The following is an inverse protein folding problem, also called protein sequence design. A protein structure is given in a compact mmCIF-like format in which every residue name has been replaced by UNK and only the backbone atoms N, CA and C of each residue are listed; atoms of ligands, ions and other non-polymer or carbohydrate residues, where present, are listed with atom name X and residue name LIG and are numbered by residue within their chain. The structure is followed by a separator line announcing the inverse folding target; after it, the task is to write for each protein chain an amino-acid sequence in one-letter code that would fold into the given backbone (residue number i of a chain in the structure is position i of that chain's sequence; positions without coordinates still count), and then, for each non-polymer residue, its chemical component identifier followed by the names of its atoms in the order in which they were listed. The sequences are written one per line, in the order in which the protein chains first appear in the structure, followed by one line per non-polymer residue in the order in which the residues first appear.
data_IF_270168006771
#
_entry.id   IF_270168006771
#
_cell.length_a   1.000
_cell.length_b   1.000
_cell.length_c   1.000
_cell.angle_alpha   90.00
_cell.angle_beta   90.00
_cell.angle_gamma   90.00
#
_symmetry.space_group_name_H-M   'P 1'
#
loop_
_entity.id
_entity.type
_entity.pdbx_description
1 polymer ?
#
# COMPACT_ATOMS: atom_id res chain seq x y z
N UNK A 1 2.18 -3.41 0.60
CA UNK A 1 2.43 -3.26 1.67
C UNK A 1 2.62 -4.91 2.77
N UNK A 2 3.58 -5.08 3.69
CA UNK A 2 3.95 -6.35 4.36
C UNK A 2 4.13 -7.48 3.72
N UNK A 3 4.46 -6.93 2.28
CA UNK A 3 3.90 -8.45 1.20
C UNK A 3 5.56 -9.31 1.70
N UNK A 4 6.55 -8.93 2.66
CA UNK A 4 7.34 -10.32 2.96
C UNK A 4 7.10 -10.98 3.98
N UNK A 5 5.78 -10.73 5.02
CA UNK A 5 5.38 -11.41 5.84
C UNK A 5 4.24 -11.89 5.49
N UNK A 6 3.55 -11.92 4.54
CA UNK A 6 2.09 -12.62 4.11
C UNK A 6 2.38 -13.00 2.78
N UNK A 7 2.31 -12.22 1.38
CA UNK A 7 2.19 -12.15 0.02
C UNK A 7 3.39 -13.34 -0.85
N UNK A 8 4.89 -12.67 -0.40
CA UNK A 8 5.91 -13.10 -0.78
C UNK A 8 5.97 -14.85 -0.06
N UNK A 9 5.90 -14.96 0.71
CA UNK A 9 5.60 -16.81 1.22
C UNK A 9 4.62 -17.36 1.16
N UNK A 10 3.24 -16.24 0.79
CA UNK A 10 2.40 -17.46 0.29
C UNK A 10 2.75 -17.78 -1.59
N UNK A 11 3.21 -16.65 -1.91
CA UNK A 11 3.57 -16.93 -3.21
C UNK A 11 4.27 -18.27 -3.42
N UNK A 12 5.62 -18.28 -2.88
CA UNK A 12 6.38 -19.10 -2.63
C UNK A 12 6.47 -20.47 -2.26
N UNK A 13 5.28 -20.78 -1.18
CA UNK A 13 4.57 -21.76 -0.55
C UNK A 13 3.81 -22.65 -2.22
N UNK A 14 2.98 -21.63 -2.59
CA UNK A 14 2.29 -22.02 -4.52
C UNK A 14 3.11 -22.46 -5.72
N UNK A 15 4.28 -21.62 -5.32
CA UNK A 15 5.23 -22.19 -6.33
C UNK A 15 5.62 -23.35 -6.26
N UNK A 16 5.90 -23.82 -4.75
CA UNK A 16 6.43 -25.01 -4.56
C UNK A 16 5.15 -26.02 -5.06
N UNK A 17 4.18 -25.84 -4.15
CA UNK A 17 3.10 -26.69 -4.20
C UNK A 17 2.72 -27.03 -5.93
N UNK A 18 2.85 -26.28 -6.51
CA UNK A 18 2.42 -26.41 -8.09
C UNK A 18 3.75 -26.84 -8.94
N UNK A 19 5.01 -27.12 -8.23
CA UNK A 19 6.02 -27.16 -9.35
C UNK A 19 6.56 -26.73 -10.04
N UNK A 20 6.38 -24.89 -9.81
CA UNK A 20 6.56 -23.79 -10.36
C UNK A 20 8.41 -23.18 -9.85
N UNK A 21 9.51 -23.30 -11.09
CA UNK A 21 10.58 -22.99 -10.85
C UNK A 21 10.42 -21.19 -10.82
N UNK A 22 11.28 -21.07 -9.73
CA UNK A 22 11.51 -19.62 -9.56
C UNK A 22 13.13 -19.27 -8.95
N UNK A 23 14.10 -19.79 -9.83
CA UNK A 23 15.29 -19.63 -9.41
C UNK A 23 15.97 -18.39 -9.38
N UNK A 24 15.81 -17.33 -9.95
CA UNK A 24 16.01 -15.74 -10.06
C UNK A 24 15.42 -14.84 -8.67
N UNK A 25 14.15 -15.42 -8.56
CA UNK A 25 14.11 -14.73 -7.08
C UNK A 25 14.01 -15.66 -5.59
N UNK A 26 14.78 -16.97 -5.62
CA UNK A 26 15.55 -17.44 -4.81
C UNK A 26 16.85 -16.94 -4.51
N UNK A 27 17.77 -17.16 -5.74
CA UNK A 27 19.02 -16.52 -6.35
C UNK A 27 20.15 -16.96 -5.47
N UNK A 28 20.16 -18.29 -4.72
CA UNK A 28 20.81 -18.87 -3.42
C UNK A 28 22.01 -18.77 -3.76
N UNK A 29 22.53 -18.46 -4.92
CA UNK A 29 23.95 -18.84 -5.34
C UNK A 29 24.66 -16.93 -5.15
N UNK A 30 23.57 -16.04 -5.03
CA UNK A 30 24.21 -14.64 -4.69
C UNK A 30 24.32 -14.40 -3.21
N UNK A 31 25.79 -13.19 -3.14
CA UNK A 31 25.55 -13.51 -1.97
C UNK A 31 24.50 -12.66 -0.79
N UNK A 32 24.42 -13.28 0.15
CA UNK A 32 23.07 -12.91 0.71
C UNK A 32 22.06 -11.66 0.43
N UNK A 33 23.24 -10.35 0.72
CA UNK A 33 22.92 -9.31 0.50
C UNK A 33 21.68 -8.90 -0.99
N UNK A 34 23.06 -9.15 -2.16
CA UNK A 34 22.22 -9.30 -3.16
C UNK A 34 20.95 -9.96 -3.63
N UNK A 35 20.38 -11.74 -2.89
CA UNK A 35 19.23 -12.49 -3.21
C UNK A 35 18.33 -10.60 -2.97
N UNK A 36 16.89 -11.57 -3.76
CA UNK A 36 15.67 -10.48 -4.07
C UNK A 36 14.95 -10.87 -2.92
N UNK A 37 15.12 -11.84 -1.68
CA UNK A 37 14.33 -12.30 -1.11
C UNK A 37 15.41 -11.65 0.24
N UNK A 38 15.94 -11.41 -0.01
CA UNK A 38 16.55 -10.43 1.16
C UNK A 38 15.87 -8.74 1.61
N UNK A 39 15.53 -9.17 3.12
CA UNK A 39 14.77 -8.05 3.69
C UNK A 39 15.39 -6.88 3.23
N UNK A 40 16.49 -6.27 3.39
CA UNK A 40 17.32 -5.39 3.20
C UNK A 40 17.53 -4.75 1.63
N UNK A 41 17.38 -6.02 0.67
CA UNK A 41 17.53 -5.79 -0.82
C UNK A 41 16.44 -4.84 -1.38
N UNK A 42 16.00 -3.81 -0.47
CA UNK A 42 15.48 -2.69 -1.30
C UNK A 42 14.99 -2.18 -2.93
N UNK A 43 16.33 -2.83 -3.66
CA UNK A 43 16.88 -2.45 -5.13
C UNK A 43 15.62 -3.69 -5.79
N UNK A 44 15.45 -4.88 -4.92
CA UNK A 44 14.78 -5.92 -5.90
C UNK A 44 13.24 -5.63 -4.68
N UNK A 45 13.35 -5.69 -3.78
CA UNK A 45 11.81 -5.59 -3.09
C UNK A 45 11.89 -4.53 -2.47
N UNK A 46 11.02 -3.44 -2.39
CA UNK A 46 10.71 -2.54 -1.55
C UNK A 46 9.28 -2.71 -0.29
N UNK A 47 9.60 -3.11 0.96
CA UNK A 47 8.49 -3.68 1.65
C UNK A 47 8.24 -1.64 2.91
N UNK A 48 7.28 -1.27 2.02
CA UNK A 48 6.84 -0.31 3.05
C UNK A 48 6.79 -0.48 4.15
N UNK A 49 5.86 -1.80 4.90
CA UNK A 49 6.14 -1.81 6.56
C UNK A 49 7.14 -2.38 6.59
N UNK A 50 8.61 -2.59 6.59
CA UNK A 50 10.12 -3.05 7.00
C UNK A 50 10.37 -1.58 6.93
N UNK A 51 10.14 -0.61 6.09
CA UNK A 51 11.22 0.64 5.90
C UNK A 51 10.35 1.32 6.88
N UNK A 52 9.33 1.54 7.42
CA UNK A 52 8.46 2.33 8.55
C UNK A 52 8.66 1.79 9.79
N UNK A 53 8.95 0.25 10.02
CA UNK A 53 9.16 -0.43 10.84
C UNK A 53 10.69 -0.36 11.40
N UNK A 54 11.58 0.52 10.71
CA UNK A 54 13.24 0.67 11.14
C UNK A 54 13.43 -1.61 11.01
N UNK A 55 12.77 -2.27 9.96
CA UNK A 55 12.92 -3.80 9.62
C UNK A 55 12.31 -4.76 11.50
N UNK A 56 11.55 -3.94 11.72
CA UNK A 56 10.47 -4.30 13.03
C UNK A 56 11.75 -4.21 14.19
N UNK A 57 12.34 -3.08 14.31
CA UNK A 57 12.38 -2.09 15.27
C UNK A 57 11.03 -1.54 16.51
N UNK A 58 10.37 -1.52 15.66
CA UNK A 58 9.23 -0.83 16.25
C UNK A 58 8.21 -1.79 15.61
N UNK A 59 6.89 -1.58 17.00
CA UNK A 59 5.72 -2.01 16.18
C UNK A 59 4.50 -1.05 15.48
N UNK A 60 3.98 -1.75 14.26
CA UNK A 60 3.01 -0.80 13.75
C UNK A 60 2.08 -1.68 13.74
N UNK A 61 1.21 -1.45 15.06
CA UNK A 61 -0.23 -1.31 15.35
C UNK A 61 -1.39 -0.24 14.93
N UNK A 62 -2.13 -0.94 13.69
CA UNK A 62 -2.77 -0.35 12.83
C UNK A 62 -2.15 -0.46 10.92
N UNK A 63 -0.85 -0.64 11.00
CA UNK A 63 -0.73 -0.93 9.70
C UNK A 63 -1.17 -0.15 8.42
N UNK A 64 -1.20 -0.60 7.48
CA UNK A 64 -1.84 0.30 6.23
C UNK A 64 -2.83 1.24 6.44
N UNK A 65 -3.70 1.01 7.17
CA UNK A 65 -4.79 1.93 8.03
C UNK A 65 -4.13 3.30 8.49
N UNK A 66 -3.68 2.64 9.35
CA UNK A 66 -2.88 4.22 10.78
C UNK A 66 -2.19 4.82 9.21
N UNK A 67 -1.47 3.92 8.08
CA UNK A 67 -0.41 4.94 7.42
C UNK A 67 -1.42 6.15 6.27
N UNK A 68 -2.41 5.44 6.17
CA UNK A 68 -2.65 5.93 4.56
C UNK A 68 -4.11 7.03 5.55
N UNK A 69 -4.58 6.40 6.94
CA UNK A 69 -4.89 7.76 7.68
C UNK A 69 -4.55 8.69 8.19
N UNK A 70 -3.16 8.81 8.47
CA UNK A 70 -2.46 9.94 8.54
C UNK A 70 -2.07 10.90 7.27
N UNK A 71 -2.02 9.95 5.97
CA UNK A 71 -2.11 11.05 4.94
C UNK A 71 -3.39 12.06 4.53
N UNK A 72 -4.34 11.03 5.29
CA UNK A 72 -5.86 11.89 5.09
C UNK A 72 -6.39 11.09 3.78
N UNK A 73 -5.89 9.93 3.99
CA UNK A 73 -6.27 8.60 2.76
C UNK A 73 -7.67 7.97 3.53
N UNK A 74 -8.70 6.96 2.80
CA UNK A 74 -9.58 6.60 3.43
C UNK A 74 -9.01 5.30 4.31
N UNK A 75 -7.55 5.06 4.05
CA UNK A 75 -7.50 3.20 4.42
C UNK A 75 -8.46 2.16 4.24
N UNK A 76 -8.49 1.45 5.41
CA UNK A 76 -9.00 0.38 5.18
C UNK A 76 -10.75 0.59 5.60
N UNK A 77 -11.76 0.43 4.29
CA UNK A 77 -12.52 0.54 4.17
C UNK A 77 -13.36 -1.13 4.72
N UNK A 78 -14.68 -0.78 4.64
CA UNK A 78 -15.92 -2.31 6.01
C UNK A 78 -15.04 -3.62 5.60
N UNK A 79 -14.84 -3.43 4.59
CA UNK A 79 -14.36 -5.06 4.54
C UNK A 79 -12.64 -5.51 5.22
N UNK A 80 -12.58 -6.73 5.83
CA UNK A 80 -11.27 -6.71 6.39
C UNK A 80 -10.63 -8.03 5.70
N UNK A 81 -9.62 -8.28 5.67
CA UNK A 81 -9.03 -9.29 5.25
C UNK A 81 -9.47 -10.73 5.94
N UNK A 82 -9.77 -10.81 6.90
CA UNK A 82 -10.16 -12.13 7.38
C UNK A 82 -11.30 -12.38 6.74
N UNK A 83 -12.18 -11.71 6.37
CA UNK A 83 -13.53 -11.82 5.93
C UNK A 83 -13.65 -11.90 4.21
N UNK A 84 -12.24 -12.13 3.83
CA UNK A 84 -12.62 -12.57 2.22
C UNK A 84 -12.69 -14.03 1.82
N UNK A 85 -12.29 -14.68 2.76
CA UNK A 85 -13.26 -16.40 2.72
C UNK A 85 -14.08 -16.34 2.53
N UNK A 86 -15.06 -15.87 3.61
CA UNK A 86 -16.72 -15.55 3.66
C UNK A 86 -17.50 -15.35 2.60
N UNK A 87 -16.40 -13.93 2.03
CA UNK A 87 -17.03 -13.41 0.73
C UNK A 87 -17.09 -14.03 -0.27
N UNK A 88 -16.09 -15.00 -0.30
CA UNK A 88 -15.55 -16.01 -1.64
C UNK A 88 -16.76 -16.88 -1.44
N UNK A 89 -16.82 -17.46 -0.87
CA UNK A 89 -17.75 -18.58 -0.86
C UNK A 89 -19.36 -18.48 -0.67
N UNK A 90 -19.74 -16.70 -0.25
CA UNK A 90 -21.20 -16.49 -0.61
C UNK A 90 -20.76 -15.56 -2.18
N UNK A 91 -20.13 -16.13 -3.05
CA UNK A 91 -19.48 -15.38 -4.36
C UNK A 91 -19.82 -13.82 -4.53
N UNK A 92 -19.25 -13.12 -3.33
CA UNK A 92 -19.09 -11.56 -3.35
C UNK A 92 -18.00 -11.11 -3.69
N UNK A 93 -17.55 -11.31 -5.19
CA UNK A 93 -16.61 -11.15 -5.76
C UNK A 93 -16.31 -9.54 -5.92
N UNK A 94 -16.92 -9.34 -6.16
CA UNK A 94 -17.21 -7.07 -6.48
C UNK A 94 -16.61 -6.50 -5.55
N UNK A 95 -16.88 -6.94 -4.26
CA UNK A 95 -16.54 -6.74 -2.45
C UNK A 95 -15.12 -6.76 -3.00
N UNK A 96 -14.65 -8.06 -2.84
CA UNK A 96 -13.47 -8.68 -2.48
C UNK A 96 -12.27 -7.59 -3.71
N UNK A 97 -13.04 -7.17 -4.60
CA UNK A 97 -11.96 -6.88 -5.75
C UNK A 97 -12.26 -5.39 -5.92
N UNK A 98 -13.19 -4.64 -4.86
CA UNK A 98 -13.09 -2.78 -4.53
C UNK A 98 -12.05 -3.26 -3.51
N UNK A 99 -12.20 -3.85 -2.33
CA UNK A 99 -11.36 -4.02 -1.13
C UNK A 99 -9.77 -3.81 -1.25
N UNK A 100 -9.47 -4.66 -2.50
CA UNK A 100 -8.13 -4.91 -2.98
C UNK A 100 -7.75 -4.15 -3.79
N UNK A 101 -8.70 -3.17 -4.79
CA UNK A 101 -8.18 -1.88 -5.16
C UNK A 101 -7.97 -0.70 -4.13
N UNK A 102 -8.78 -0.56 -3.14
CA UNK A 102 -8.36 0.08 -2.11
C UNK A 102 -7.24 0.58 -1.37
N UNK A 103 -6.77 -1.19 -1.05
CA UNK A 103 -5.77 -1.32 -0.15
C UNK A 103 -4.64 -0.92 -1.43
N UNK A 104 -4.59 -1.15 -2.70
CA UNK A 104 -3.42 -0.92 -3.41
C UNK A 104 -3.63 0.67 -3.59
N UNK A 105 -4.35 1.35 -3.78
CA UNK A 105 -4.60 3.08 -3.63
C UNK A 105 -3.97 3.76 -2.15
N UNK A 106 -4.02 3.08 -1.09
CA UNK A 106 -3.58 3.19 0.07
C UNK A 106 -2.56 2.82 -0.10
N UNK A 107 -1.84 1.58 -0.51
CA UNK A 107 -0.21 1.38 -0.78
C UNK A 107 0.32 2.40 -1.60
N UNK A 108 -0.45 3.01 -2.72
CA UNK A 108 0.38 3.37 -3.61
C UNK A 108 0.88 5.30 -2.55
N UNK A 109 -0.35 5.49 -2.24
CA UNK A 109 -0.24 6.77 -1.64
C UNK A 109 1.06 6.73 -0.31
N UNK A 110 1.25 5.61 0.39
CA UNK A 110 2.12 5.50 1.63
C UNK A 110 3.68 5.10 0.81
N UNK A 111 3.70 4.75 -0.22
CA UNK A 111 5.12 4.48 -1.16
C UNK A 111 5.34 5.91 -1.79
N UNK A 112 4.44 7.11 -2.02
CA UNK A 112 4.84 8.14 -2.61
C UNK A 112 5.49 9.38 -1.10
N UNK A 113 4.69 9.05 -0.44
CA UNK A 113 5.11 9.70 0.85
C UNK A 113 6.60 8.88 1.22
N UNK A 114 6.60 7.76 1.44
CA UNK A 114 7.79 6.66 1.73
C UNK A 114 8.56 7.63 0.64
N UNK A 115 8.90 7.57 -0.15
CA UNK A 115 9.95 8.08 -1.33
C UNK A 115 9.97 9.98 -0.72
N UNK A 116 9.19 10.63 -0.58
CA UNK A 116 9.87 11.65 0.47
C UNK A 116 10.49 11.51 1.53
N UNK A 117 10.06 10.68 2.51
CA UNK A 117 10.81 10.28 3.66
C UNK A 117 12.04 10.00 3.33
N UNK A 118 12.42 8.79 2.16
CA UNK A 118 14.12 8.69 1.99
C UNK A 118 14.47 9.74 1.16
N UNK A 119 14.30 10.65 0.41
CA UNK A 119 14.96 11.69 0.17
C UNK A 119 14.57 11.67 -1.37
N UNK A 120 13.91 11.10 -2.34
CA UNK A 120 13.95 10.67 -3.88
C UNK A 120 13.30 11.75 -4.42
N UNK A 121 11.69 11.79 -3.43
CA UNK A 121 11.23 13.45 -4.14
C UNK A 121 11.10 14.02 -2.65
N UNK A 122 10.44 15.71 -3.59
CA UNK A 122 9.75 16.68 -2.42
C UNK A 122 8.49 16.24 -1.94
N UNK A 123 8.19 17.13 -1.32
CA UNK A 123 6.87 17.26 -0.82
C UNK A 123 5.72 17.64 -2.04
N UNK A 124 6.39 18.59 -3.00
CA UNK A 124 5.51 19.31 -4.04
C UNK A 124 5.28 18.24 -4.55
N UNK A 125 6.45 17.89 -5.03
CA UNK A 125 6.11 16.52 -5.86
C UNK A 125 5.29 15.17 -5.68
N UNK A 126 5.27 15.00 -4.24
CA UNK A 126 4.43 14.06 -4.02
C UNK A 126 2.79 14.61 -4.15
N UNK A 127 2.47 15.98 -3.84
CA UNK A 127 1.14 16.64 -4.11
C UNK A 127 1.01 16.90 -5.07
N UNK A 128 1.69 16.92 -6.42
CA UNK A 128 1.08 16.85 -8.02
C UNK A 128 0.98 15.27 -7.91
N UNK A 129 1.68 14.09 -7.43
CA UNK A 129 1.33 13.18 -7.77
C UNK A 129 -0.22 12.16 -7.27
N UNK A 130 -0.58 12.96 -5.76
CA UNK A 130 -1.67 12.70 -5.40
C UNK A 130 -2.75 13.44 -6.23
N UNK A 131 -2.63 14.62 -6.34
CA UNK A 131 -3.38 15.27 -7.09
C UNK A 131 -3.40 14.56 -8.55
N UNK A 132 -2.75 13.89 -9.06
CA UNK A 132 -2.54 13.61 -10.79
C UNK A 132 -3.91 12.19 -10.40
N UNK A 133 -3.22 11.47 -9.49
CA UNK A 133 -4.25 10.14 -9.21
C UNK A 133 -5.46 10.27 -8.67
N UNK A 134 -5.38 11.36 -7.90
CA UNK A 134 -6.92 11.76 -7.86
C UNK A 134 -7.65 12.47 -8.68
N UNK A 135 -7.41 12.97 -9.80
CA UNK A 135 -7.99 13.00 -11.15
C UNK A 135 -8.30 11.87 -11.91
N UNK A 136 -6.77 11.05 -11.95
CA UNK A 136 -7.45 9.66 -12.70
C UNK A 136 -8.18 8.61 -12.01
N UNK A 137 -8.35 8.85 -10.83
CA UNK A 137 -9.50 8.47 -10.03
C UNK A 137 -11.28 8.74 -10.09
N UNK A 138 -11.16 9.88 -10.52
CA UNK A 138 -12.47 10.82 -10.66
C UNK A 138 -13.18 10.54 -12.34
N UNK A 139 -12.11 10.80 -13.00
CA UNK A 139 -12.37 10.02 -14.66
C UNK A 139 -13.01 8.77 -14.64
N UNK A 140 -12.75 7.81 -13.55
CA UNK A 140 -13.22 6.50 -13.65
C UNK A 140 -14.30 6.24 -12.96
N UNK A 141 -14.54 6.90 -11.71
CA UNK A 141 -15.42 6.66 -10.65
C UNK A 141 -16.69 6.53 -11.17
N UNK A 142 -17.79 6.81 -12.36
CA UNK A 142 -18.67 6.34 -12.61
C UNK A 142 -18.41 4.65 -13.43
N UNK A 143 -17.21 4.13 -13.45
CA UNK A 143 -17.18 2.99 -13.71
C UNK A 143 -16.69 1.92 -12.95
N UNK A 144 -16.92 2.58 -11.51
CA UNK A 144 -15.88 2.01 -10.65
C UNK A 144 -16.60 2.05 -9.29
N UNK A 145 -17.51 1.38 -8.79
CA UNK A 145 -18.19 1.97 -6.84
C UNK A 145 -17.28 2.18 -6.22
N UNK A 146 -16.53 1.78 -6.49
CA UNK A 146 -14.55 1.18 -5.31
C UNK A 146 -14.34 3.01 -5.41
N UNK A 147 -14.23 3.11 -6.38
CA UNK A 147 -13.78 4.81 -7.30
C UNK A 147 -14.27 6.09 -6.11
N UNK A 148 -16.11 5.47 -7.12
CA UNK A 148 -16.62 6.53 -6.01
C UNK A 148 -16.85 6.95 -4.67
N UNK A 149 -16.66 5.33 -3.74
CA UNK A 149 -16.63 5.68 -2.78
C UNK A 149 -15.39 5.93 -1.84
N UNK A 150 -14.05 5.82 -2.28
CA UNK A 150 -12.84 5.92 -1.94
C UNK A 150 -12.67 7.44 -2.42
N UNK A 151 -13.61 8.43 -3.38
CA UNK A 151 -13.04 9.50 -3.31
C UNK A 151 -14.63 10.38 -2.11
N UNK A 152 -15.34 9.50 -1.88
CA UNK A 152 -16.36 9.88 -0.59
C UNK A 152 -15.79 10.02 0.55
N UNK A 153 -14.23 9.64 0.69
CA UNK A 153 -14.00 9.39 1.94
C UNK A 153 -11.95 9.96 1.84
N UNK A 154 -12.40 10.09 0.58
CA UNK A 154 -10.73 11.38 0.06
C UNK A 154 -10.98 12.43 1.13
N UNK A 155 -9.62 12.69 1.94
CA UNK A 155 -9.05 13.51 2.71
C UNK A 155 -8.10 14.37 2.32
N UNK A 156 -7.47 15.16 2.60
CA UNK A 156 -5.86 15.80 2.37
C UNK A 156 -5.55 16.05 3.23
N UNK A 157 -3.87 15.50 3.19
CA UNK A 157 -3.10 15.97 4.05
C UNK A 157 -2.84 16.91 4.72
N UNK A 158 -2.70 18.08 5.70
CA UNK A 158 -3.00 19.33 5.89
C UNK A 158 -1.32 19.22 6.10
N UNK A 159 -0.57 20.27 6.00
CA UNK A 159 1.31 20.31 6.24
C UNK A 159 1.01 21.12 7.34
N UNK A 160 1.71 20.22 8.59
CA UNK A 160 1.46 20.94 9.95
C UNK A 160 2.50 22.19 10.30
N UNK A 161 3.22 22.50 9.05
CA UNK A 161 4.20 23.59 8.73
C UNK A 161 3.75 24.77 8.56
N UNK A 162 3.02 24.78 7.54
CA UNK A 162 2.29 25.62 7.02
C UNK A 162 0.79 26.48 8.02
N UNK A 163 0.83 27.78 8.49
CA UNK A 163 -0.24 27.90 9.12
C UNK A 163 -1.50 28.03 8.44
N UNK A 164 -2.22 26.75 9.74
CA UNK A 164 -3.98 27.16 9.57
C UNK A 164 -4.34 28.38 8.98
N UNK A 165 -4.73 29.07 7.60
CA UNK A 165 -5.22 30.50 8.30
C UNK A 165 -6.93 30.06 8.52
N UNK A 166 -7.06 30.00 10.12
CA UNK A 166 -8.35 29.65 10.46
C UNK A 166 -9.37 31.06 10.16
N UNK A 167 -9.57 30.92 8.91
CA UNK A 167 -10.73 31.80 9.13
C UNK A 167 -11.50 32.03 10.04
N UNK A 168 -11.59 33.37 10.87
CA UNK A 168 -12.62 33.50 12.34
C UNK A 168 -13.43 34.19 11.21
N UNK A 169 -14.74 33.15 11.39
CA UNK A 169 -16.11 34.04 11.07
C UNK A 169 -16.96 33.70 12.57
#
# INVERSE_FOLDING_TARGET
FNGRTFDLPLMELAAFRFGVSVPSWFNMKARAYDQPRNRYNCEAHLDLHDVLTNYGASRFSGGLNLAANLLGKPGKMDVKGYMVQDLWDAGRRAEINDYCRCDVLDTYFVFIRTMVLIGQINLEQEQQLVGETKDWITERAEQSAAYSQYLEQWGDWQNPWQATTVDDQ
#
